data_IF_869687089560
#
_entry.id   IF_869687089560
#
_cell.length_a   1.000
_cell.length_b   1.000
_cell.length_c   1.000
_cell.angle_alpha   90.00
_cell.angle_beta   90.00
_cell.angle_gamma   90.00
#
_symmetry.space_group_name_H-M   'P 1'
#
loop_
_entity.id
_entity.type
_entity.pdbx_description
1 polymer ?
#
# COMPACT_ATOMS: atom_id res chain seq x y z
N UNK A 1 -10.44 14.06 -19.78
CA UNK A 1 -9.13 14.20 -18.57
C UNK A 1 -8.32 15.03 -19.19
N UNK A 2 -7.83 15.04 -20.51
CA UNK A 2 -6.90 16.09 -21.22
C UNK A 2 -7.24 17.26 -20.98
N UNK A 3 -8.53 18.01 -21.12
CA UNK A 3 -8.70 19.52 -21.49
C UNK A 3 -9.15 19.57 -19.59
N UNK A 4 -9.36 18.32 -19.42
CA UNK A 4 -9.85 18.77 -17.63
C UNK A 4 -8.61 19.11 -16.46
N UNK A 5 -7.46 18.17 -17.15
CA UNK A 5 -6.02 18.83 -16.88
C UNK A 5 -5.48 20.44 -17.24
N UNK A 6 -5.70 20.55 -18.21
CA UNK A 6 -5.23 21.92 -19.09
C UNK A 6 -6.61 22.86 -18.13
N UNK A 7 -7.47 22.55 -17.77
CA UNK A 7 -8.06 23.72 -16.73
C UNK A 7 -7.55 23.63 -15.41
N UNK A 8 -7.72 22.51 -14.94
CA UNK A 8 -6.51 22.57 -13.26
C UNK A 8 -5.58 23.44 -13.66
N UNK A 9 -4.69 23.49 -14.96
CA UNK A 9 -3.05 23.96 -14.73
C UNK A 9 -3.42 25.49 -15.26
N UNK A 10 -4.16 25.98 -15.71
CA UNK A 10 -4.62 27.37 -16.77
C UNK A 10 -5.42 28.14 -15.53
N UNK A 11 -6.03 27.51 -14.37
CA UNK A 11 -6.97 28.25 -13.69
C UNK A 11 -6.12 29.03 -12.64
N UNK A 12 -6.32 30.70 -12.22
CA UNK A 12 -5.78 31.53 -11.29
C UNK A 12 -6.10 31.57 -10.16
N UNK A 13 -7.60 30.93 -10.17
CA UNK A 13 -8.43 31.12 -8.94
C UNK A 13 -7.84 29.73 -7.89
N UNK A 14 -7.53 29.26 -6.88
CA UNK A 14 -7.56 28.70 -6.31
C UNK A 14 -9.31 27.41 -5.36
N UNK A 15 -9.76 28.07 -5.59
CA UNK A 15 -10.69 27.31 -5.11
C UNK A 15 -11.19 26.40 -6.50
N UNK A 16 -11.55 27.32 -7.84
CA UNK A 16 -12.15 26.78 -9.26
C UNK A 16 -11.32 25.76 -9.53
N UNK A 17 -9.33 25.87 -9.19
CA UNK A 17 -8.79 24.69 -9.26
C UNK A 17 -8.85 23.29 -8.79
N UNK A 18 -9.56 23.72 -7.47
CA UNK A 18 -9.60 22.26 -6.37
C UNK A 18 -10.77 22.11 -6.86
N UNK A 19 -12.30 22.80 -6.75
CA UNK A 19 -13.19 22.19 -7.81
C UNK A 19 -13.11 20.84 -9.04
N UNK A 20 -12.25 21.47 -10.33
CA UNK A 20 -12.37 21.12 -11.04
C UNK A 20 -11.19 20.00 -10.66
N UNK A 21 -9.92 19.62 -10.17
CA UNK A 21 -9.13 18.86 -9.51
C UNK A 21 -10.04 17.60 -8.50
N UNK A 22 -10.82 18.39 -7.92
CA UNK A 22 -12.12 16.88 -7.25
C UNK A 22 -12.88 16.23 -7.91
N UNK A 23 -13.63 17.36 -8.94
CA UNK A 23 -14.27 16.35 -9.79
C UNK A 23 -13.17 15.62 -10.56
N UNK A 24 -12.77 15.83 -11.04
CA UNK A 24 -11.32 14.72 -12.10
C UNK A 24 -11.34 13.51 -10.98
N UNK A 25 -10.76 13.68 -10.02
CA UNK A 25 -10.49 12.90 -9.29
C UNK A 25 -11.64 11.75 -9.14
N UNK A 26 -13.16 12.38 -8.36
CA UNK A 26 -13.91 11.63 -8.51
C UNK A 26 -14.51 10.85 -9.86
N UNK A 27 -14.03 11.24 -11.14
CA UNK A 27 -14.42 10.86 -12.57
C UNK A 27 -13.27 9.52 -12.49
N UNK A 28 -12.44 9.32 -12.01
CA UNK A 28 -11.23 8.61 -12.07
C UNK A 28 -11.53 7.14 -10.96
N UNK A 29 -11.92 7.55 -10.06
CA UNK A 29 -12.24 6.93 -8.90
C UNK A 29 -13.74 6.15 -8.84
N UNK A 30 -14.29 6.40 -10.19
CA UNK A 30 -15.33 5.38 -10.27
C UNK A 30 -15.08 4.30 -12.01
N UNK A 31 -14.06 5.09 -12.78
CA UNK A 31 -13.46 4.15 -13.77
C UNK A 31 -13.22 2.75 -13.11
N UNK A 32 -13.47 2.18 -13.95
CA UNK A 32 -13.16 0.94 -14.37
C UNK A 32 -11.76 0.50 -14.62
N UNK A 33 -11.53 -0.35 -13.78
CA UNK A 33 -10.01 -1.29 -14.25
C UNK A 33 -10.03 -2.18 -15.47
N UNK A 34 -9.84 -1.91 -16.07
CA UNK A 34 -10.17 -2.71 -17.71
C UNK A 34 -9.06 -2.03 -18.91
N UNK A 35 -8.66 -3.22 -19.80
CA UNK A 35 -7.26 -3.04 -20.86
C UNK A 35 -7.55 -1.07 -21.32
N UNK A 36 -8.87 -1.34 -22.10
CA UNK A 36 -9.22 0.21 -22.85
C UNK A 36 -9.03 1.85 -21.64
N UNK A 37 -9.18 1.28 -20.62
CA UNK A 37 -9.31 2.65 -19.68
C UNK A 37 -7.86 2.75 -19.12
N UNK A 38 -7.54 1.80 -19.10
CA UNK A 38 -5.25 1.97 -18.80
C UNK A 38 -4.81 2.66 -20.00
N UNK A 39 -5.01 1.90 -21.29
CA UNK A 39 -4.24 2.34 -22.58
C UNK A 39 -4.79 3.96 -22.85
N UNK A 40 -5.77 4.26 -22.35
CA UNK A 40 -6.36 6.00 -22.62
C UNK A 40 -5.41 6.33 -21.53
N UNK A 41 -4.96 6.02 -20.35
CA UNK A 41 -4.45 6.46 -18.87
C UNK A 41 -2.88 7.02 -19.53
N UNK A 42 -2.08 5.56 -20.31
CA UNK A 42 -1.18 5.79 -20.72
C UNK A 42 -0.56 6.80 -21.69
N UNK A 43 -1.25 6.40 -22.87
CA UNK A 43 -1.62 8.12 -24.44
C UNK A 43 -1.78 9.27 -23.59
N UNK A 44 -2.43 9.37 -22.23
CA UNK A 44 -2.45 10.54 -21.42
C UNK A 44 -1.15 10.76 -21.33
N UNK A 45 -0.53 10.08 -20.51
CA UNK A 45 1.17 10.43 -20.05
C UNK A 45 1.48 10.62 -21.18
N UNK A 46 1.28 9.74 -21.79
CA UNK A 46 2.64 9.93 -23.19
C UNK A 46 1.98 11.45 -23.94
N UNK A 47 1.56 11.89 -23.91
CA UNK A 47 0.89 13.25 -24.18
C UNK A 47 1.54 14.43 -23.42
N UNK A 48 1.74 14.14 -22.33
CA UNK A 48 2.39 14.87 -21.14
C UNK A 48 3.80 15.12 -20.96
N UNK A 49 4.36 14.21 -22.10
CA UNK A 49 6.06 14.13 -21.63
C UNK A 49 6.81 14.47 -22.51
N UNK A 50 6.67 16.15 -23.05
CA UNK A 50 6.81 17.13 -23.94
C UNK A 50 7.33 18.05 -23.13
N UNK A 51 8.68 18.20 -23.25
CA UNK A 51 9.10 19.57 -22.09
C UNK A 51 8.24 20.50 -21.60
N UNK A 52 7.51 21.24 -22.68
CA UNK A 52 6.51 22.42 -22.31
C UNK A 52 5.46 21.75 -21.41
N UNK A 53 4.51 20.60 -21.02
CA UNK A 53 3.74 19.58 -20.89
C UNK A 53 4.09 18.83 -19.40
N UNK A 54 5.60 19.21 -18.91
CA UNK A 54 5.68 18.80 -17.48
C UNK A 54 5.35 19.04 -16.47
N UNK A 55 4.72 20.33 -15.79
CA UNK A 55 3.57 20.45 -15.37
C UNK A 55 2.24 19.88 -15.09
N UNK A 56 1.80 19.89 -16.64
CA UNK A 56 0.26 18.89 -16.97
C UNK A 56 0.74 17.51 -16.60
N UNK A 57 1.89 16.74 -16.83
CA UNK A 57 1.85 15.61 -16.56
C UNK A 57 2.07 15.58 -14.60
N UNK A 58 2.52 16.75 -13.92
CA UNK A 58 2.67 17.11 -12.90
C UNK A 58 0.83 17.07 -12.27
N UNK A 59 0.24 16.99 -12.37
CA UNK A 59 -1.09 17.34 -12.30
C UNK A 59 -1.37 16.37 -12.27
N UNK A 60 -0.96 15.93 -13.85
CA UNK A 60 -1.82 14.39 -14.11
C UNK A 60 -1.50 12.97 -13.29
N UNK A 61 -0.33 13.15 -12.79
CA UNK A 61 0.30 12.04 -11.36
C UNK A 61 -0.69 12.26 -10.49
N UNK A 62 -0.76 13.76 -9.88
CA UNK A 62 -1.67 14.20 -8.96
C UNK A 62 -3.14 13.77 -8.47
N UNK A 63 -3.53 13.99 -9.64
CA UNK A 63 -4.82 13.27 -9.64
C UNK A 63 -4.74 11.79 -9.82
N UNK A 64 -3.97 11.11 -10.58
CA UNK A 64 -3.46 9.49 -10.42
C UNK A 64 -3.28 8.88 -9.04
N UNK A 65 -3.13 9.67 -8.43
CA UNK A 65 -2.47 9.42 -6.94
C UNK A 65 -3.62 8.99 -6.16
N UNK A 66 -4.54 10.62 -6.28
CA UNK A 66 -5.68 10.46 -5.32
C UNK A 66 -6.98 9.99 -5.83
N UNK A 67 -7.27 9.22 -6.99
CA UNK A 67 -8.22 9.17 -7.30
C UNK A 67 -8.81 7.49 -6.63
N UNK A 68 -7.91 6.83 -5.86
CA UNK A 68 -8.04 5.52 -5.16
C UNK A 68 -9.15 4.24 -5.89
N UNK A 69 -9.25 4.67 -6.59
CA UNK A 69 -9.00 3.33 -7.98
C UNK A 69 -8.09 2.14 -7.99
N UNK A 70 -8.40 1.25 -8.21
CA UNK A 70 -7.67 -0.05 -8.32
C UNK A 70 -6.92 0.46 -10.31
N UNK A 71 -7.90 0.73 -11.14
CA UNK A 71 -7.11 1.55 -12.07
C UNK A 71 -5.78 2.48 -11.97
N UNK A 72 -6.22 3.28 -10.95
CA UNK A 72 -5.13 4.42 -10.80
C UNK A 72 -3.96 4.08 -9.98
N UNK A 73 -4.24 3.08 -8.80
CA UNK A 73 -3.28 2.52 -8.06
C UNK A 73 -2.46 1.29 -9.14
N UNK A 74 -2.97 0.75 -10.14
CA UNK A 74 -1.89 0.21 -10.64
C UNK A 74 -1.06 0.59 -11.71
N UNK A 75 -1.80 1.66 -12.46
CA UNK A 75 -1.51 3.07 -13.39
C UNK A 75 0.10 3.63 -12.66
N UNK A 76 -0.18 3.82 -11.11
CA UNK A 76 0.53 4.92 -10.24
C UNK A 76 2.11 3.61 -10.10
N UNK A 77 1.76 2.58 -9.86
CA UNK A 77 2.31 1.38 -9.30
C UNK A 77 3.22 0.98 -10.63
N UNK A 78 3.16 1.00 -12.20
CA UNK A 78 3.95 1.00 -13.71
C UNK A 78 4.50 1.81 -13.35
N UNK A 79 4.36 3.28 -13.40
CA UNK A 79 4.68 4.33 -13.77
C UNK A 79 5.28 5.15 -12.59
N UNK A 80 5.72 3.97 -11.45
CA UNK A 80 6.48 4.48 -10.43
C UNK A 80 7.64 5.35 -9.86
N UNK A 81 8.49 5.06 -11.03
CA UNK A 81 9.88 5.50 -11.34
C UNK A 81 9.51 7.12 -11.76
N UNK A 82 8.01 7.18 -12.49
CA UNK A 82 8.36 8.66 -13.54
C UNK A 82 8.19 9.85 -11.95
N UNK A 83 7.23 8.89 -10.71
CA UNK A 83 6.96 10.23 -9.68
C UNK A 83 8.26 10.77 -9.19
N UNK A 84 7.97 11.79 -8.96
CA UNK A 84 8.07 12.63 -7.59
C UNK A 84 8.40 12.09 -6.17
N UNK A 85 9.42 12.10 -5.60
CA UNK A 85 9.55 11.92 -4.28
C UNK A 85 8.68 11.95 -3.33
N UNK A 86 8.15 12.92 -3.16
CA UNK A 86 6.93 13.82 -3.11
C UNK A 86 5.54 12.92 -3.51
N UNK A 87 5.44 12.92 -5.03
CA UNK A 87 4.60 11.83 -4.91
C UNK A 87 4.72 10.48 -4.51
N UNK A 88 5.57 10.00 -4.89
CA UNK A 88 5.85 8.48 -4.26
C UNK A 88 5.47 8.48 -2.80
N UNK A 89 5.77 9.44 -1.85
CA UNK A 89 4.73 9.27 -0.42
C UNK A 89 3.78 9.72 -0.44
N UNK A 90 3.26 10.36 -1.20
CA UNK A 90 1.72 10.59 -1.21
C UNK A 90 1.26 9.41 -1.67
N UNK A 91 1.26 8.59 -2.74
CA UNK A 91 0.89 7.33 -3.49
C UNK A 91 0.85 6.63 -2.39
N UNK A 92 2.03 5.89 -1.51
CA UNK A 92 2.30 5.25 0.08
C UNK A 92 1.11 5.58 1.02
N UNK A 93 0.93 7.33 1.17
CA UNK A 93 -0.19 7.47 2.05
C UNK A 93 -1.00 7.13 1.62
N UNK A 94 -1.74 7.40 0.22
CA UNK A 94 -2.79 7.08 -0.24
C UNK A 94 -3.30 5.72 -0.06
N UNK A 95 -2.45 4.66 -0.71
CA UNK A 95 -1.74 3.31 -0.68
C UNK A 95 -2.94 2.74 0.57
N UNK A 96 -2.39 3.28 1.91
CA UNK A 96 -2.84 3.30 3.57
C UNK A 96 -3.99 3.86 3.80
N UNK A 97 -5.18 4.00 2.75
CA UNK A 97 -6.22 4.55 3.36
C UNK A 97 -7.42 3.74 1.50
N UNK A 98 -6.75 3.44 1.09
CA UNK A 98 -7.46 2.68 -0.35
C UNK A 98 -8.96 2.16 -0.11
N UNK A 99 -9.43 2.91 -0.60
CA UNK A 99 -10.82 2.35 -0.62
C UNK A 99 -11.29 0.55 -0.91
N UNK A 100 -11.46 0.59 -1.66
CA UNK A 100 -11.44 -0.65 -2.58
C UNK A 100 -10.14 -1.33 -3.20
N UNK A 101 -9.31 -1.82 -2.77
CA UNK A 101 -7.76 -2.93 -3.07
C UNK A 101 -8.33 -3.84 -3.59
N UNK A 102 -8.88 -3.50 -5.10
CA UNK A 102 -8.58 -5.24 -6.24
C UNK A 102 -7.74 -5.79 -6.11
N UNK A 103 -8.00 -7.44 -6.66
CA UNK A 103 -6.93 -8.03 -6.65
C UNK A 103 -5.55 -8.02 -7.69
N UNK A 104 -6.09 -7.21 -8.83
CA UNK A 104 -4.63 -6.63 -9.39
C UNK A 104 -4.14 -6.09 -9.10
N UNK A 105 -4.37 -4.69 -8.57
CA UNK A 105 -3.25 -3.49 -7.31
C UNK A 105 -2.96 -4.95 -6.63
N UNK A 106 -3.32 -5.82 -6.00
CA UNK A 106 -2.42 -5.81 -4.85
C UNK A 106 -1.84 -7.28 -5.17
N UNK A 107 -1.68 -7.74 -6.51
CA UNK A 107 -0.76 -8.54 -7.39
C UNK A 107 0.49 -7.36 -7.65
N UNK A 108 -0.22 -6.70 -8.29
CA UNK A 108 0.93 -5.66 -8.72
C UNK A 108 1.98 -5.42 -7.24
N UNK A 109 1.59 -4.70 -6.88
CA UNK A 109 2.17 -4.26 -5.51
C UNK A 109 3.06 -5.25 -4.98
N UNK A 110 2.51 -6.21 -5.18
CA UNK A 110 3.50 -7.66 -4.63
C UNK A 110 4.47 -7.88 -5.46
N UNK A 111 4.66 -7.77 -6.55
CA UNK A 111 5.77 -7.17 -7.69
C UNK A 111 6.43 -6.10 -7.54
N UNK A 112 6.14 -4.88 -6.19
CA UNK A 112 7.00 -3.76 -6.51
C UNK A 112 8.76 -4.35 -5.86
N UNK A 113 9.01 -5.40 -5.00
CA UNK A 113 9.99 -5.99 -4.32
C UNK A 113 10.99 -6.11 -5.66
N UNK A 114 10.54 -6.62 -6.55
CA UNK A 114 11.27 -7.08 -8.03
C UNK A 114 11.48 -5.82 -8.46
N UNK A 115 10.39 -4.84 -8.61
CA UNK A 115 10.58 -4.22 -9.86
C UNK A 115 11.72 -3.01 -8.78
N UNK A 116 11.60 -2.94 -8.12
CA UNK A 116 12.45 -2.19 -7.45
C UNK A 116 14.19 -2.78 -7.29
N UNK A 117 14.22 -3.82 -6.68
CA UNK A 117 15.76 -4.51 -7.61
C UNK A 117 16.11 -4.74 -8.70
N UNK A 118 15.25 -4.93 -9.75
CA UNK A 118 15.49 -4.72 -11.16
C UNK A 118 16.27 -3.39 -11.73
N UNK A 119 15.65 -2.42 -10.97
CA UNK A 119 16.57 -0.75 -10.90
C UNK A 119 17.56 -0.22 -10.39
N UNK A 120 17.97 -1.57 -9.62
CA UNK A 120 18.74 -1.06 -7.95
C UNK A 120 18.32 0.15 -7.19
N UNK A 121 16.99 0.25 -7.00
CA UNK A 121 16.56 1.51 -6.75
C UNK A 121 17.28 2.12 -5.15
N UNK A 122 18.02 3.03 -5.14
CA UNK A 122 18.86 4.01 -4.51
C UNK A 122 18.06 3.91 -2.55
N UNK A 123 17.13 3.84 -2.35
CA UNK A 123 16.16 3.72 -1.47
C UNK A 123 15.74 2.45 -1.11
N UNK A 124 15.72 1.52 -1.64
CA UNK A 124 15.25 0.21 -1.62
C UNK A 124 14.23 -0.38 -0.30
N UNK A 125 15.57 -0.60 0.83
CA UNK A 125 15.28 -0.99 1.94
C UNK A 125 13.92 -0.17 2.92
N UNK A 126 13.78 1.32 2.45
CA UNK A 126 13.20 2.16 3.08
C UNK A 126 11.85 2.18 2.18
N UNK A 127 11.93 2.23 1.25
CA UNK A 127 10.72 2.39 0.48
C UNK A 127 9.65 1.31 0.68
N UNK A 128 10.79 0.27 0.41
CA UNK A 128 9.91 -1.32 0.37
C UNK A 128 9.21 -1.61 1.87
N UNK A 129 10.12 -1.00 2.62
CA UNK A 129 9.52 -1.31 4.49
C UNK A 129 7.90 -0.29 4.06
N UNK A 130 7.92 0.97 3.82
CA UNK A 130 6.72 1.95 3.65
C UNK A 130 5.63 1.26 2.36
N UNK A 131 6.13 0.71 1.70
CA UNK A 131 5.03 0.19 0.59
C UNK A 131 4.47 -1.16 1.61
N UNK A 132 5.05 -2.16 1.96
CA UNK A 132 4.50 -3.33 2.73
C UNK A 132 3.80 -2.95 4.19
N UNK A 133 4.25 -1.81 4.98
CA UNK A 133 3.23 -0.84 5.69
C UNK A 133 1.59 -0.50 4.91
N UNK A 134 1.84 -0.27 3.97
CA UNK A 134 0.34 0.55 3.17
C UNK A 134 0.00 -0.75 2.91
N UNK A 135 0.71 -2.08 2.57
CA UNK A 135 0.17 -3.13 1.32
C UNK A 135 -1.01 -3.89 3.18
N UNK A 136 -0.55 -3.68 4.22
CA UNK A 136 -0.72 -4.36 5.01
C UNK A 136 -2.00 -3.56 6.01
N UNK A 137 -2.57 -2.20 5.25
CA UNK A 137 -3.23 -1.22 5.57
C UNK A 137 -4.58 -1.68 4.54
N UNK A 138 -4.36 -2.47 3.37
CA UNK A 138 -4.72 -2.86 2.52
C UNK A 138 -5.51 -3.80 2.53
N UNK A 139 -4.88 -4.65 2.85
CA UNK A 139 -5.11 -6.26 3.35
C UNK A 139 -6.25 -6.26 4.53
N UNK A 140 -5.74 -5.42 5.22
CA UNK A 140 -7.39 -5.10 6.12
C UNK A 140 -8.52 -4.46 5.41
N UNK A 141 -8.65 -3.35 4.38
CA UNK A 141 -9.25 -2.78 4.08
C UNK A 141 -10.20 -4.03 3.03
N UNK A 142 -9.77 -4.32 2.22
CA UNK A 142 -9.73 -5.84 1.21
C UNK A 142 -10.53 -6.76 2.06
N UNK A 143 -10.30 -6.98 3.65
CA UNK A 143 -10.97 -8.42 4.31
C UNK A 143 -12.00 -7.67 4.86
N UNK A 144 -12.54 -6.25 5.37
CA UNK A 144 -13.62 -5.91 6.20
C UNK A 144 -14.74 -5.78 4.35
N UNK A 145 -14.28 -5.23 3.41
CA UNK A 145 -15.23 -4.71 2.65
C UNK A 145 -15.78 -6.71 1.58
N UNK A 146 -14.88 -7.39 1.43
CA UNK A 146 -14.67 -8.43 0.61
C UNK A 146 -14.63 -9.88 1.86
N UNK A 147 -15.32 -9.75 2.67
CA UNK A 147 -14.75 -11.03 4.02
C UNK A 147 -14.56 -12.83 3.31
N UNK A 148 -15.31 -12.83 2.22
CA UNK A 148 -15.43 -14.40 1.39
C UNK A 148 -14.44 -14.96 0.68
N UNK A 149 -13.68 -13.97 -0.32
CA UNK A 149 -13.12 -14.07 -1.35
C UNK A 149 -11.34 -13.02 -0.62
N UNK A 150 -11.63 -12.77 0.61
CA UNK A 150 -9.99 -12.11 0.71
C UNK A 150 -9.14 -12.72 1.36
N UNK A 151 -8.96 -14.38 1.82
CA UNK A 151 -7.76 -14.94 1.71
C UNK A 151 -7.46 -15.17 0.22
N UNK A 152 -7.98 -15.61 -0.36
CA UNK A 152 -7.36 -15.77 -1.57
C UNK A 152 -7.16 -14.54 -2.77
N UNK A 153 -7.45 -13.41 -2.22
CA UNK A 153 -7.12 -11.85 -2.83
C UNK A 153 -5.68 -11.56 -2.08
N UNK A 154 -5.72 -11.84 -0.69
CA UNK A 154 -4.61 -11.39 -0.16
C UNK A 154 -3.62 -12.13 0.21
N UNK A 155 -3.52 -13.51 0.07
CA UNK A 155 -2.73 -15.01 0.40
C UNK A 155 -1.39 -14.07 0.09
N UNK A 156 -1.46 -13.92 -0.79
CA UNK A 156 0.00 -13.15 -1.73
C UNK A 156 1.13 -12.35 -1.01
N UNK A 157 0.06 -11.28 -1.23
CA UNK A 157 0.53 -10.04 -0.01
C UNK A 157 1.09 -10.58 1.24
N UNK A 158 0.49 -11.08 2.45
CA UNK A 158 0.60 -12.09 3.13
C UNK A 158 1.64 -12.56 3.22
N UNK A 159 2.04 -13.89 2.57
CA UNK A 159 2.95 -14.46 2.38
C UNK A 159 4.36 -13.57 2.03
N UNK A 160 4.32 -12.35 1.24
CA UNK A 160 5.31 -11.72 1.17
C UNK A 160 5.71 -10.94 2.12
N UNK A 161 4.61 -10.27 2.76
CA UNK A 161 4.97 -9.73 4.27
C UNK A 161 5.23 -10.75 5.39
N UNK A 162 4.88 -11.95 5.67
CA UNK A 162 5.21 -12.91 6.58
C UNK A 162 6.74 -13.34 6.28
N UNK A 163 7.40 -13.40 5.14
CA UNK A 163 8.55 -13.87 4.66
C UNK A 163 9.32 -13.42 5.52
N UNK A 164 10.05 -14.45 6.17
CA UNK A 164 11.71 -14.67 7.29
C UNK A 164 11.32 -14.04 8.56
N UNK A 165 9.69 -14.15 8.76
CA UNK A 165 9.25 -14.04 10.23
C UNK A 165 9.85 -14.88 11.13
N UNK A 166 9.99 -16.28 10.70
CA UNK A 166 10.63 -17.40 11.73
C UNK A 166 12.26 -17.06 12.05
N UNK A 167 12.90 -16.31 10.71
CA UNK A 167 14.42 -16.23 11.06
C UNK A 167 14.53 -15.10 12.38
N UNK A 168 13.63 -14.36 12.78
CA UNK A 168 13.37 -12.99 13.54
C UNK A 168 12.98 -13.34 14.74
N UNK A 169 12.73 -14.37 14.96
CA UNK A 169 12.31 -14.80 16.57
C UNK A 169 12.73 -15.62 17.48
N UNK A 170 14.16 -15.88 16.84
CA UNK A 170 15.39 -17.02 17.61
C UNK A 170 16.63 -16.31 18.17
N UNK A 171 16.86 -16.76 19.31
CA UNK A 171 18.38 -16.26 19.96
C UNK A 171 19.49 -15.47 19.47
N UNK A 172 19.69 -14.39 20.04
CA UNK A 172 20.97 -13.96 19.59
C UNK A 172 21.03 -12.67 18.40
N UNK A 173 19.87 -12.29 17.81
CA UNK A 173 19.50 -11.22 16.69
C UNK A 173 20.65 -10.37 16.79
N UNK A 174 20.93 -9.82 15.58
CA UNK A 174 21.10 -8.78 15.44
C UNK A 174 20.21 -7.18 16.10
N UNK A 175 20.62 -5.72 15.93
CA UNK A 175 19.98 -4.77 16.29
C UNK A 175 19.25 -4.74 14.60
N UNK A 176 19.80 -5.05 13.92
CA UNK A 176 18.81 -4.68 12.51
C UNK A 176 17.87 -5.99 12.42
N UNK A 177 18.03 -7.41 12.46
CA UNK A 177 17.06 -8.27 12.44
C UNK A 177 15.93 -8.24 13.64
N UNK A 178 15.98 -7.44 14.83
CA UNK A 178 15.14 -7.19 15.97
C UNK A 178 14.27 -5.99 15.10
N UNK A 179 15.03 -5.18 14.72
CA UNK A 179 13.87 -4.19 13.91
C UNK A 179 13.04 -4.41 13.44
N UNK A 180 13.57 -5.42 11.92
CA UNK A 180 12.88 -6.36 11.23
C UNK A 180 11.67 -6.81 11.61
N UNK A 181 11.68 -7.81 12.81
CA UNK A 181 10.87 -8.09 13.42
C UNK A 181 9.88 -7.80 13.96
N UNK A 182 10.23 -6.17 14.41
CA UNK A 182 8.93 -5.65 15.03
C UNK A 182 8.44 -4.92 13.84
N UNK A 183 8.84 -4.76 12.95
CA UNK A 183 8.04 -4.03 11.73
C UNK A 183 7.21 -5.10 11.49
N UNK A 184 7.91 -6.18 10.89
CA UNK A 184 6.85 -7.28 10.46
C UNK A 184 5.58 -7.37 11.00
N UNK A 185 5.83 -8.08 12.31
CA UNK A 185 4.81 -8.02 13.60
C UNK A 185 3.59 -6.72 13.34
N UNK A 186 4.38 -5.60 13.40
CA UNK A 186 3.40 -4.28 13.45
C UNK A 186 2.33 -4.48 11.94
N UNK A 187 3.11 -5.26 10.94
CA UNK A 187 2.26 -5.14 9.45
C UNK A 187 1.75 -6.46 9.40
N UNK A 188 2.19 -7.36 9.61
CA UNK A 188 0.90 -8.57 10.38
C UNK A 188 -0.38 -8.35 10.82
N UNK A 189 0.22 -7.14 12.28
CA UNK A 189 -0.82 -7.02 13.09
C UNK A 189 -1.61 -5.84 12.47
N UNK A 190 -1.70 -5.29 11.21
CA UNK A 190 -2.21 -4.09 10.45
C UNK A 190 -3.02 -4.71 9.78
N UNK A 191 -2.32 -6.21 9.41
CA UNK A 191 -3.64 -6.47 8.19
C UNK A 191 -4.49 -7.27 9.17
N UNK A 192 -4.07 -7.53 10.23
CA UNK A 192 -5.42 -8.29 10.76
C UNK A 192 -5.95 -9.28 10.81
N UNK A 193 -5.05 -10.30 9.64
CA UNK A 193 -5.69 -11.77 9.33
C UNK A 193 -5.26 -12.70 10.42
N UNK A 194 -6.20 -13.55 11.26
CA UNK A 194 -5.93 -14.34 11.90
C UNK A 194 -4.98 -15.40 11.61
N UNK A 195 -5.44 -15.94 10.65
CA UNK A 195 -3.97 -17.04 10.23
C UNK A 195 -2.45 -16.93 9.89
N UNK A 196 -2.73 -15.64 9.43
CA UNK A 196 -0.93 -15.37 9.54
C UNK A 196 -0.65 -14.98 11.37
N UNK A 197 -1.35 -14.75 12.12
CA UNK A 197 -1.23 -13.98 13.38
C UNK A 197 -0.63 -15.61 13.82
N UNK A 198 -1.57 -16.64 14.08
CA UNK A 198 -1.52 -17.69 14.31
C UNK A 198 0.09 -18.96 13.89
N UNK A 199 0.21 -18.22 12.77
CA UNK A 199 1.81 -18.57 12.33
C UNK A 199 3.21 -17.93 12.74
N UNK A 200 2.70 -16.48 13.39
CA UNK A 200 4.16 -16.27 14.21
C UNK A 200 4.21 -16.87 15.47
N UNK A 201 5.35 -17.24 15.29
CA UNK A 201 6.52 -18.23 16.34
C UNK A 201 6.27 -17.88 17.63
N UNK A 202 5.53 -18.85 18.51
CA UNK A 202 5.35 -18.60 20.21
C UNK A 202 6.86 -17.61 20.78
N UNK A 203 7.64 -18.06 20.29
CA UNK A 203 9.12 -17.48 20.51
C UNK A 203 9.12 -16.15 20.73
N UNK A 204 8.65 -15.95 19.64
CA UNK A 204 8.54 -14.04 19.03
C UNK A 204 7.63 -13.68 20.66
N UNK A 205 6.68 -13.85 21.48
CA UNK A 205 6.40 -13.63 22.46
C UNK A 205 6.71 -14.08 23.77
N UNK A 206 6.86 -15.55 23.89
CA UNK A 206 7.28 -16.40 25.15
C UNK A 206 8.64 -16.12 25.08
N UNK A 207 9.67 -15.80 24.28
CA UNK A 207 11.09 -15.77 24.71
C UNK A 207 11.42 -14.13 25.70
N UNK A 208 12.27 -14.72 26.56
CA UNK A 208 12.55 -13.64 27.71
C UNK A 208 13.57 -13.08 27.59
N UNK A 209 14.29 -13.64 26.30
CA UNK A 209 15.67 -13.10 25.41
C UNK A 209 15.44 -11.66 24.87
N UNK A 210 14.14 -11.94 23.98
CA UNK A 210 14.15 -11.11 23.41
C UNK A 210 13.11 -10.20 23.68
N UNK A 211 13.73 -8.69 22.74
CA UNK A 211 13.68 -7.15 23.49
C UNK A 211 12.23 -7.51 23.87
N UNK A 212 11.83 -6.20 24.53
CA UNK A 212 10.34 -5.66 25.24
C UNK A 212 9.71 -5.10 24.08
N UNK A 213 10.13 -4.46 23.05
CA UNK A 213 9.54 -4.01 21.84
C UNK A 213 9.12 -5.56 21.25
N UNK A 214 9.72 -5.91 20.93
CA UNK A 214 9.28 -7.18 19.75
C UNK A 214 8.61 -8.18 20.26
N UNK A 215 8.24 -8.40 21.53
CA UNK A 215 7.31 -8.83 22.29
C UNK A 215 6.10 -8.07 22.57
N UNK A 216 6.00 -6.85 22.83
CA UNK A 216 4.75 -5.53 22.53
C UNK A 216 4.34 -5.93 21.28
N UNK A 217 4.66 -5.94 20.06
CA UNK A 217 4.97 -5.89 18.70
C UNK A 217 3.73 -7.30 18.61
N UNK A 218 4.31 -8.39 18.96
CA UNK A 218 3.79 -10.16 18.72
C UNK A 218 2.44 -9.65 19.87
N UNK A 219 2.49 -8.99 21.02
CA UNK A 219 0.88 -9.02 21.69
C UNK A 219 0.04 -8.17 21.11
N UNK A 220 0.30 -6.99 20.18
CA UNK A 220 -0.16 -6.29 20.09
C UNK A 220 -0.84 -6.88 18.41
N UNK A 221 -0.63 -8.06 17.80
CA UNK A 221 -1.01 -8.73 16.40
C UNK A 221 -2.41 -8.78 16.48
N UNK A 222 -3.10 -8.78 17.70
CA UNK A 222 -4.12 -9.26 17.40
C UNK A 222 -5.32 -7.85 18.01
N UNK A 223 -4.45 -6.97 18.11
CA UNK A 223 -5.32 -5.56 18.47
C UNK A 223 -6.76 -5.18 17.69
N UNK A 224 -6.81 -5.90 15.71
CA UNK A 224 -7.66 -5.65 15.31
C UNK A 224 -8.96 -6.85 14.94
N UNK A 225 -8.21 -7.24 15.44
CA UNK A 225 -9.67 -8.66 15.63
C UNK A 225 -10.50 -8.50 17.25
N UNK A 226 -10.37 -7.36 17.62
CA UNK A 226 -10.40 -7.33 18.58
C UNK A 226 -9.87 -8.36 20.00
N UNK A 227 -10.41 -7.50 21.14
CA UNK A 227 -10.57 -8.85 22.67
C UNK A 227 -12.01 -9.35 22.10
N UNK A 228 -11.71 -10.96 21.67
CA UNK A 228 -12.73 -12.13 22.05
C UNK A 228 -13.89 -11.49 23.26
N UNK A 229 -14.64 -11.40 22.89
CA UNK A 229 -15.30 -10.57 24.16
C UNK A 229 -14.80 -11.85 25.54
N UNK A 230 -14.51 -10.83 26.26
CA UNK A 230 -14.52 -11.92 27.83
C UNK A 230 -15.54 -12.58 28.22
N UNK A 231 -16.78 -12.61 27.85
CA UNK A 231 -17.62 -13.05 28.23
C UNK A 231 -17.74 -15.02 27.89
N UNK A 232 -16.56 -15.15 26.89
CA UNK A 232 -16.79 -16.15 26.16
C UNK A 232 -15.59 -17.33 27.28
N UNK A 233 -14.43 -16.40 28.29
CA UNK A 233 -13.20 -16.72 29.13
C UNK A 233 -13.91 -16.78 30.37
N UNK A 234 -15.25 -16.91 30.43
CA UNK A 234 -15.74 -16.97 32.07
C UNK A 234 -17.35 -18.20 32.07
N UNK A 235 -17.07 -18.91 30.71
CA UNK A 235 -17.94 -20.23 30.73
C UNK A 235 -16.88 -21.46 30.31
#
# INVERSE_FOLDING_TARGET
IAQSIENVYSQEKNSERAEIFSKLVDYLTFAEANENNYIKLDNLCDQFSSQSDSKKKKVFYDVIIMCQSELCGIFATNNLFELTSRQRNAFIINLHTHKDPGPQLLGELTNMDRKLKERNWPHYETDMLKFKFAFSSMVWQRCQEHPTSCYEDTGRVMSFISKDIDNYCEDKLSSLALNKAVQTLKMLGNAGQIDAIKKVPESCYKNKVLPTDVRIAAFELNRRNGCPNYKLAMM
#
